data_IF_986655196743
#
_entry.id   IF_986655196743
#
_cell.length_a   1.000
_cell.length_b   1.000
_cell.length_c   1.000
_cell.angle_alpha   90.00
_cell.angle_beta   90.00
_cell.angle_gamma   90.00
#
_symmetry.space_group_name_H-M   'P 1'
#
loop_
_entity.id
_entity.type
_entity.pdbx_description
1 polymer ?
#
# COMPACT_ATOMS: atom_id res chain seq x y z
N UNK A 1 -19.81 -23.36 41.87
CA UNK A 1 -18.58 -23.37 41.55
C UNK A 1 -18.16 -22.59 42.57
N UNK A 2 -16.38 -23.23 42.80
CA UNK A 2 -15.60 -23.43 43.31
C UNK A 2 -15.58 -21.83 43.69
N UNK A 3 -15.07 -21.25 44.71
CA UNK A 3 -14.18 -19.70 45.38
C UNK A 3 -12.54 -20.23 44.55
N UNK A 4 -11.93 -21.48 44.36
CA UNK A 4 -10.91 -21.21 43.33
C UNK A 4 -11.16 -21.80 42.09
N UNK A 5 -12.34 -21.84 41.41
CA UNK A 5 -12.77 -21.71 40.10
C UNK A 5 -13.12 -20.24 39.79
N UNK A 6 -13.33 -19.08 40.61
CA UNK A 6 -14.35 -18.33 40.06
C UNK A 6 -12.92 -17.42 40.15
N UNK A 7 -11.86 -17.57 41.11
CA UNK A 7 -10.15 -17.06 40.89
C UNK A 7 -9.93 -17.07 39.59
N UNK A 8 -9.13 -18.52 39.05
CA UNK A 8 -8.61 -18.90 38.26
C UNK A 8 -9.34 -17.84 36.89
N UNK A 9 -11.10 -18.12 36.70
CA UNK A 9 -11.67 -17.26 36.02
C UNK A 9 -11.49 -15.85 35.67
N UNK A 10 -11.29 -15.11 36.99
CA UNK A 10 -10.77 -13.87 37.18
C UNK A 10 -9.40 -13.53 36.70
N UNK A 11 -8.64 -14.03 36.84
CA UNK A 11 -7.25 -13.96 36.32
C UNK A 11 -7.09 -14.33 34.80
N UNK A 12 -7.87 -15.32 34.30
CA UNK A 12 -7.83 -15.55 32.93
C UNK A 12 -8.11 -14.38 32.40
N UNK A 13 -9.46 -13.38 32.37
CA UNK A 13 -10.19 -12.70 32.39
C UNK A 13 -9.18 -11.42 32.24
N UNK A 14 -8.51 -10.99 33.27
CA UNK A 14 -7.82 -10.06 33.48
C UNK A 14 -6.37 -10.18 32.50
N UNK A 15 -5.96 -11.13 32.63
CA UNK A 15 -5.11 -11.84 31.37
C UNK A 15 -5.30 -10.79 29.86
N UNK A 16 -6.59 -11.90 29.64
CA UNK A 16 -7.34 -11.61 28.46
C UNK A 16 -7.74 -10.07 27.85
N UNK A 17 -8.13 -9.21 29.17
CA UNK A 17 -8.39 -7.44 28.67
C UNK A 17 -6.80 -7.21 28.29
N UNK A 18 -5.68 -7.48 29.63
CA UNK A 18 -4.67 -6.34 29.17
C UNK A 18 -3.59 -7.47 27.83
N UNK A 19 -4.22 -8.43 27.25
CA UNK A 19 -3.63 -8.74 26.04
C UNK A 19 -3.97 -7.60 24.70
N UNK A 20 -5.46 -7.89 25.12
CA UNK A 20 -6.29 -6.59 24.05
C UNK A 20 -5.64 -5.40 24.20
N UNK A 21 -5.91 -4.87 25.26
CA UNK A 21 -5.18 -3.46 25.76
C UNK A 21 -3.53 -3.58 25.19
N UNK A 22 -2.96 -4.38 25.08
CA UNK A 22 -1.38 -4.23 24.47
C UNK A 22 -1.63 -4.37 23.24
N UNK A 23 -2.22 -5.09 22.42
CA UNK A 23 -2.59 -5.68 20.89
C UNK A 23 -3.33 -3.80 20.27
N UNK A 24 -3.84 -3.48 21.02
CA UNK A 24 -4.21 -1.91 20.66
C UNK A 24 -3.27 -0.96 20.47
N UNK A 25 -2.30 -1.16 21.75
CA UNK A 25 -1.18 -0.41 22.04
C UNK A 25 0.21 -0.91 20.98
N UNK A 26 0.13 -1.77 20.26
CA UNK A 26 1.19 -2.37 19.40
C UNK A 26 0.86 -2.24 18.00
N UNK A 27 -0.36 -2.23 17.66
CA UNK A 27 -1.08 -2.20 16.16
C UNK A 27 -1.94 -1.22 16.08
N UNK A 28 -1.14 0.03 16.52
CA UNK A 28 -2.77 1.27 16.53
C UNK A 28 -3.49 1.41 15.08
N UNK A 29 -4.18 1.64 14.82
CA UNK A 29 -5.31 2.00 13.64
C UNK A 29 -4.90 3.61 13.32
N UNK A 30 -3.94 4.02 12.91
CA UNK A 30 -4.00 5.80 12.71
C UNK A 30 -3.79 5.99 11.52
N UNK A 31 -4.51 7.23 11.19
CA UNK A 31 -4.19 7.63 9.96
C UNK A 31 -3.02 8.16 9.51
N UNK A 32 -2.79 7.87 7.86
CA UNK A 32 -1.56 8.71 7.77
C UNK A 32 -1.40 10.45 8.23
N UNK A 33 -0.19 10.15 8.72
CA UNK A 33 0.12 11.96 9.00
C UNK A 33 0.09 12.79 7.76
N UNK A 34 -1.24 14.14 8.03
CA UNK A 34 -1.43 14.97 6.82
C UNK A 34 0.01 15.82 6.24
N UNK A 35 0.28 15.67 5.13
CA UNK A 35 1.06 16.47 4.37
C UNK A 35 1.09 18.11 4.81
N UNK A 36 2.57 18.30 5.04
CA UNK A 36 2.26 20.08 5.70
C UNK A 36 2.22 21.05 3.74
N UNK A 37 2.21 21.04 2.49
CA UNK A 37 2.85 20.98 1.59
C UNK A 37 1.86 21.93 1.37
N UNK A 38 1.71 22.87 -0.15
CA UNK A 38 1.04 24.31 -0.54
C UNK A 38 -0.46 23.78 -1.36
N UNK A 39 -0.31 21.85 -1.85
CA UNK A 39 -1.03 21.30 -2.53
C UNK A 39 -1.79 19.97 -1.82
N UNK A 40 -3.15 19.77 -2.17
CA UNK A 40 -3.94 18.72 -1.48
C UNK A 40 -2.92 17.89 -3.10
N UNK A 41 -3.67 16.18 -2.03
CA UNK A 41 -2.80 14.90 -3.07
C UNK A 41 -3.43 14.59 -3.24
N UNK A 42 -3.87 14.02 -4.95
CA UNK A 42 -4.59 13.48 -6.30
C UNK A 42 -3.41 12.29 -6.08
N UNK A 43 -3.93 10.74 -6.61
CA UNK A 43 -3.97 9.97 -7.17
C UNK A 43 -4.44 9.31 -7.59
N UNK A 44 -3.75 8.39 -8.52
CA UNK A 44 -4.24 7.51 -9.43
C UNK A 44 -3.24 6.27 -10.00
N UNK A 45 -3.93 5.03 -10.29
CA UNK A 45 -3.23 3.90 -10.97
C UNK A 45 -3.54 3.46 -11.82
N UNK A 46 -2.39 3.24 -12.90
CA UNK A 46 -2.14 3.22 -14.13
C UNK A 46 -1.56 1.35 -14.56
N UNK A 47 -2.11 1.48 -15.61
CA UNK A 47 -0.95 -0.11 -16.03
C UNK A 47 0.00 0.35 -17.51
N UNK A 48 0.95 -0.01 -17.61
CA UNK A 48 1.90 -0.10 -18.68
C UNK A 48 2.23 -1.09 -19.40
N UNK A 49 2.42 -1.50 -20.37
CA UNK A 49 2.88 -2.80 -20.82
C UNK A 49 3.48 -2.35 -21.48
N UNK A 50 5.54 -3.05 -21.31
CA UNK A 50 6.48 -2.89 -22.43
C UNK A 50 6.79 -4.02 -23.42
N UNK A 51 6.14 -3.49 -24.23
CA UNK A 51 6.18 -4.49 -26.04
C UNK A 51 7.32 -4.83 -26.32
N UNK A 52 8.45 -4.31 -25.80
CA UNK A 52 9.85 -4.75 -26.02
C UNK A 52 10.62 -5.75 -25.18
N UNK A 53 9.64 -6.18 -23.86
CA UNK A 53 10.50 -7.73 -23.05
C UNK A 53 9.31 -8.21 -22.68
N UNK A 54 9.75 -9.40 -23.01
CA UNK A 54 8.59 -10.50 -22.03
C UNK A 54 9.05 -10.54 -20.84
N UNK A 55 7.69 -11.17 -20.19
CA UNK A 55 7.82 -11.59 -19.00
C UNK A 55 8.59 -12.76 -18.29
N UNK A 56 9.73 -12.99 -17.81
CA UNK A 56 10.39 -13.68 -17.64
C UNK A 56 9.99 -14.81 -16.57
N UNK A 57 9.02 -14.31 -15.60
CA UNK A 57 8.82 -14.83 -14.13
C UNK A 57 7.56 -15.59 -14.61
N UNK A 58 7.10 -15.32 -15.67
CA UNK A 58 5.55 -16.34 -16.14
C UNK A 58 5.74 -17.40 -17.02
N UNK A 59 5.21 -18.31 -17.03
CA UNK A 59 5.13 -19.54 -18.16
C UNK A 59 4.62 -18.90 -19.53
N UNK A 60 3.80 -17.23 -19.17
CA UNK A 60 3.22 -16.97 -20.52
C UNK A 60 4.28 -16.24 -21.22
N UNK A 61 3.61 -16.48 -22.56
CA UNK A 61 4.52 -15.57 -23.80
C UNK A 61 4.05 -14.34 -24.06
N UNK A 62 3.67 -13.77 -22.68
CA UNK A 62 3.57 -11.85 -22.09
C UNK A 62 4.20 -11.00 -22.38
N UNK A 63 3.94 -9.90 -22.65
CA UNK A 63 4.80 -8.55 -22.37
C UNK A 63 5.00 -8.50 -20.90
N UNK A 64 6.10 -7.40 -20.50
CA UNK A 64 6.22 -6.76 -19.28
C UNK A 64 4.94 -6.13 -19.16
N UNK A 65 4.30 -6.59 -18.06
CA UNK A 65 3.35 -5.47 -17.56
C UNK A 65 3.70 -4.52 -15.94
N UNK A 66 3.32 -3.38 -16.19
CA UNK A 66 3.55 -2.50 -14.89
C UNK A 66 2.72 -1.99 -14.47
N UNK A 67 2.08 -2.46 -13.66
CA UNK A 67 1.45 -1.30 -12.36
C UNK A 67 2.18 0.14 -11.99
N UNK A 68 1.30 1.13 -12.43
CA UNK A 68 1.72 2.86 -11.47
C UNK A 68 0.72 3.02 -10.74
N UNK A 69 1.12 3.51 -9.39
CA UNK A 69 0.37 4.22 -8.68
C UNK A 69 1.22 5.76 -8.69
N UNK A 70 0.04 6.68 -8.91
CA UNK A 70 0.93 7.80 -9.02
C UNK A 70 0.08 9.14 -8.02
N UNK A 71 1.61 9.55 -7.32
CA UNK A 71 1.01 10.73 -6.79
C UNK A 71 1.08 11.91 -7.37
N UNK A 72 0.07 12.84 -6.84
CA UNK A 72 0.32 14.45 -7.48
C UNK A 72 -0.37 15.70 -7.10
N UNK A 73 0.57 16.86 -7.41
CA UNK A 73 -0.79 17.70 -6.55
C UNK A 73 -1.74 18.42 -7.38
N UNK A 74 -2.85 18.40 -6.47
CA UNK A 74 -4.30 18.48 -6.67
C UNK A 74 -5.05 20.07 -5.95
N UNK A 75 -5.87 20.38 -6.48
CA UNK A 75 -6.84 21.61 -5.39
C UNK A 75 -7.47 21.59 -4.85
N UNK A 76 -8.06 22.33 -3.52
CA UNK A 76 -8.83 21.79 -2.83
C UNK A 76 -10.15 21.27 -3.11
N UNK A 77 -10.65 22.40 -4.28
CA UNK A 77 -11.91 22.46 -4.44
C UNK A 77 -12.46 21.38 -5.53
N UNK A 78 -11.33 20.32 -5.88
CA UNK A 78 -11.71 18.69 -6.38
C UNK A 78 -11.81 17.94 -5.37
N UNK A 79 -11.54 18.43 -3.83
CA UNK A 79 -11.13 17.23 -3.13
C UNK A 79 -13.27 17.42 -2.08
N UNK A 80 -13.73 18.74 -1.96
CA UNK A 80 -14.77 19.06 -1.33
C UNK A 80 -15.76 17.78 -1.21
N UNK A 81 -16.08 16.67 -1.63
CA UNK A 81 -17.39 15.93 -1.48
C UNK A 81 -16.52 14.22 -1.63
N UNK A 82 -15.19 13.85 -1.45
CA UNK A 82 -14.60 12.77 -1.37
C UNK A 82 -14.25 12.55 -0.25
N UNK A 83 -13.78 11.24 0.02
CA UNK A 83 -12.96 10.74 0.88
C UNK A 83 -11.65 10.42 0.50
N UNK A 84 -10.64 10.49 1.12
CA UNK A 84 -9.33 9.99 1.35
C UNK A 84 -9.01 8.74 1.20
N UNK A 85 -8.30 7.93 -0.12
CA UNK A 85 -8.01 6.55 -0.41
C UNK A 85 -8.03 5.76 1.03
N UNK A 86 -8.18 4.50 0.70
CA UNK A 86 -7.21 3.69 2.42
C UNK A 86 -5.73 3.39 1.95
N UNK A 87 -5.10 3.19 2.79
CA UNK A 87 -3.90 3.44 2.77
C UNK A 87 -3.14 1.63 1.66
N UNK A 88 -4.35 0.66 1.85
CA UNK A 88 -3.88 -0.67 1.45
C UNK A 88 -5.45 -1.42 1.41
N UNK A 89 -5.44 -2.13 0.21
CA UNK A 89 -6.45 -3.28 0.05
C UNK A 89 -6.69 -4.14 1.05
N UNK A 90 -7.58 -4.85 1.45
CA UNK A 90 -7.44 -5.77 2.32
C UNK A 90 -6.72 -6.88 2.35
N UNK A 91 -6.86 -7.07 0.29
CA UNK A 91 -5.97 -8.56 -0.30
C UNK A 91 -4.68 -8.36 -0.54
N UNK A 92 -4.40 -6.94 -0.77
CA UNK A 92 -2.90 -6.51 -0.52
C UNK A 92 -2.08 -6.67 1.11
N UNK A 93 -3.04 -6.83 2.13
CA UNK A 93 -2.79 -6.58 3.43
C UNK A 93 -2.26 -8.51 3.46
N UNK A 94 -3.26 -8.91 2.86
CA UNK A 94 -3.17 -10.69 3.05
C UNK A 94 -1.50 -11.07 2.20
N UNK A 95 -1.71 -10.86 0.61
CA UNK A 95 -0.59 -11.02 0.08
C UNK A 95 0.88 -10.63 0.65
N UNK A 96 0.70 -9.09 1.75
CA UNK A 96 2.09 -9.15 2.14
C UNK A 96 2.44 -9.84 3.27
N UNK A 97 1.18 -10.28 4.02
CA UNK A 97 1.42 -11.11 5.07
C UNK A 97 1.94 -12.37 4.70
N UNK A 98 1.50 -12.54 3.41
CA UNK A 98 2.10 -14.52 3.20
C UNK A 98 3.37 -13.88 2.57
N UNK A 99 4.15 -12.98 2.29
CA UNK A 99 5.60 -13.02 1.88
C UNK A 99 6.40 -12.65 3.07
N UNK A 100 5.24 -12.02 4.11
CA UNK A 100 6.16 -11.84 5.30
C UNK A 100 6.22 -12.88 6.33
N UNK A 101 5.38 -14.16 5.97
CA UNK A 101 5.63 -15.54 6.89
C UNK A 101 4.50 -14.87 7.83
N UNK A 102 3.66 -13.87 8.12
CA UNK A 102 2.88 -13.50 9.43
C UNK A 102 1.36 -13.48 9.32
N UNK A 103 0.51 -14.34 9.35
CA UNK A 103 -0.41 -13.94 8.74
C UNK A 103 -1.39 -13.49 9.55
N UNK A 104 -2.70 -12.71 9.25
CA UNK A 104 -3.21 -11.85 10.30
C UNK A 104 -2.64 -10.33 11.29
N UNK A 105 -1.58 -10.35 10.93
CA UNK A 105 -0.82 -9.31 11.29
C UNK A 105 -1.15 -7.90 11.04
N UNK A 106 -1.36 -7.81 10.03
CA UNK A 106 -1.22 -6.71 8.78
C UNK A 106 -2.52 -6.43 8.59
N UNK A 107 -3.87 -6.67 8.64
CA UNK A 107 -4.96 -6.82 8.13
C UNK A 107 -6.05 -5.08 8.68
N UNK A 108 -5.04 -4.57 9.73
CA UNK A 108 -5.30 -3.28 10.16
C UNK A 108 -5.45 -2.24 9.41
N UNK A 109 -3.96 -2.21 8.76
CA UNK A 109 -3.82 -0.89 7.73
C UNK A 109 -4.83 -1.10 6.41
N UNK A 110 -5.59 -2.08 6.15
CA UNK A 110 -7.07 -1.90 5.38
C UNK A 110 -7.95 -0.94 5.72
N UNK A 111 -7.78 -0.09 7.07
CA UNK A 111 -8.79 0.89 7.80
C UNK A 111 -7.79 2.16 7.91
N UNK A 112 -6.95 1.83 7.58
CA UNK A 112 -5.91 3.37 8.18
C UNK A 112 -6.31 4.52 6.48
N UNK A 113 -6.94 5.67 6.63
CA UNK A 113 -6.45 6.23 5.68
C UNK A 113 -5.82 7.15 5.36
N UNK A 114 -5.41 7.20 4.02
CA UNK A 114 -4.57 8.56 3.46
C UNK A 114 -4.63 9.55 3.60
N UNK A 115 -4.13 10.61 2.80
CA UNK A 115 -4.55 11.95 2.36
C UNK A 115 -4.57 12.08 0.87
N UNK A 116 -4.55 11.06 0.00
CA UNK A 116 -4.76 11.03 -1.44
C UNK A 116 -6.19 10.69 -1.74
N UNK A 117 -6.42 11.83 -2.81
CA UNK A 117 -7.81 11.70 -3.00
C UNK A 117 -7.99 11.26 -4.70
N UNK A 118 -8.52 9.65 -4.44
CA UNK A 118 -8.61 9.03 -5.98
C UNK A 118 -9.76 9.59 -7.41
N UNK A 119 -8.68 9.85 -8.70
CA UNK A 119 -9.18 10.58 -9.95
C UNK A 119 -9.62 11.89 -9.73
N UNK A 120 -8.58 12.59 -9.45
CA UNK A 120 -8.99 14.08 -9.03
C UNK A 120 -8.09 15.19 -10.22
N UNK A 121 -8.73 15.94 -10.66
CA UNK A 121 -8.28 16.78 -11.73
C UNK A 121 -6.46 16.54 -11.00
N UNK A 122 -5.17 17.30 -11.89
CA UNK A 122 -4.40 17.71 -11.49
C UNK A 122 -4.18 19.19 -11.79
N UNK A 123 -3.66 19.98 -10.85
CA UNK A 123 -3.26 21.22 -10.21
C UNK A 123 -2.46 21.73 -11.35
N UNK A 124 -3.60 22.87 -12.49
CA UNK A 124 -2.83 24.02 -13.05
C UNK A 124 -2.29 25.43 -12.68
N UNK A 125 -1.99 24.98 -11.63
CA UNK A 125 -1.07 26.24 -10.83
C UNK A 125 0.42 26.24 -11.02
N UNK A 126 0.78 25.23 -11.54
CA UNK A 126 2.23 25.29 -12.25
C UNK A 126 1.99 24.67 -13.65
N UNK A 127 2.71 25.44 -15.13
CA UNK A 127 2.57 24.85 -16.00
C UNK A 127 3.62 23.39 -16.14
N UNK A 128 4.24 23.11 -15.36
CA UNK A 128 4.86 22.03 -15.26
C UNK A 128 5.67 21.59 -13.53
N UNK A 129 5.31 20.80 -14.11
CA UNK A 129 5.85 19.85 -12.33
C UNK A 129 7.21 19.22 -12.49
N UNK A 130 8.00 18.87 -11.45
CA UNK A 130 9.42 18.15 -11.13
C UNK A 130 8.32 16.26 -11.18
N UNK A 131 9.51 15.33 -11.72
CA UNK A 131 8.43 14.23 -11.89
C UNK A 131 9.93 13.33 -11.32
N UNK A 132 9.42 12.56 -10.58
CA UNK A 132 10.09 11.29 -9.36
C UNK A 132 9.65 10.37 -10.01
N UNK A 133 10.62 9.30 -10.10
CA UNK A 133 10.24 7.85 -10.40
C UNK A 133 10.99 7.04 -9.31
N UNK A 134 9.91 6.55 -8.55
CA UNK A 134 9.83 5.66 -7.33
C UNK A 134 9.81 4.14 -7.50
N UNK A 135 11.00 3.65 -6.51
CA UNK A 135 11.23 1.83 -7.06
C UNK A 135 11.01 1.12 -5.75
N UNK A 136 10.12 0.14 -5.10
CA UNK A 136 9.76 -0.29 -4.17
C UNK A 136 11.09 -1.08 -3.87
N UNK A 137 11.82 -1.38 -2.50
CA UNK A 137 12.58 -2.83 -2.52
C UNK A 137 12.12 -4.36 -2.62
N UNK A 138 12.79 -5.03 -2.97
CA UNK A 138 12.33 -6.53 -3.38
C UNK A 138 11.46 -6.83 -2.10
N UNK A 139 10.06 -7.65 -3.09
CA UNK A 139 9.22 -7.94 -2.05
C UNK A 139 7.87 -7.08 -1.09
N UNK A 140 8.69 -5.39 -1.47
CA UNK A 140 8.21 -4.64 -1.32
C UNK A 140 6.58 -4.47 -2.05
N UNK A 141 5.99 -3.33 -1.58
CA UNK A 141 4.40 -2.74 -2.02
C UNK A 141 4.66 -1.50 -3.01
N UNK A 142 3.85 -1.46 -3.99
CA UNK A 142 3.36 0.09 -4.83
C UNK A 142 3.34 1.10 -4.06
N UNK A 143 2.33 0.82 -2.80
CA UNK A 143 2.19 1.93 -1.65
C UNK A 143 3.05 2.53 -0.68
N UNK A 144 4.23 1.28 -0.64
CA UNK A 144 4.99 1.20 1.12
C UNK A 144 5.74 2.38 1.66
N UNK A 145 5.57 3.44 0.81
CA UNK A 145 5.76 4.75 0.96
C UNK A 145 5.30 5.90 0.85
N UNK A 146 3.90 5.59 1.06
CA UNK A 146 3.00 6.45 0.54
C UNK A 146 3.01 8.21 1.86
N UNK A 147 3.52 8.01 2.47
CA UNK A 147 3.66 9.15 3.32
C UNK A 147 4.75 10.31 2.80
N UNK A 148 5.76 9.68 1.86
CA UNK A 148 6.69 10.23 1.36
C UNK A 148 6.26 10.88 -0.12
N UNK A 149 5.55 9.96 -0.43
CA UNK A 149 4.44 10.18 -1.81
C UNK A 149 3.75 11.51 -1.85
N UNK A 150 3.12 11.20 -0.51
CA UNK A 150 1.73 12.35 -0.23
C UNK A 150 2.92 13.77 0.06
N UNK A 151 4.36 13.52 0.83
CA UNK A 151 5.01 14.87 1.11
C UNK A 151 5.45 15.27 0.16
N UNK A 152 6.03 14.58 -1.15
CA UNK A 152 6.20 15.39 -1.93
C UNK A 152 5.38 15.88 -2.65
N UNK A 153 4.30 15.24 -3.59
CA UNK A 153 3.05 15.68 -4.32
C UNK A 153 2.68 16.54 -3.53
N UNK A 154 2.13 17.21 -2.29
CA UNK A 154 2.35 18.01 -1.60
C UNK A 154 2.66 19.40 -1.47
N UNK A 155 3.83 19.08 -2.22
CA UNK A 155 5.31 19.95 -2.24
C UNK A 155 5.36 20.58 -4.11
N UNK A 156 4.42 19.71 -5.03
CA UNK A 156 4.49 20.30 -6.22
C UNK A 156 5.12 19.12 -7.05
N UNK A 157 5.67 18.29 -6.61
CA UNK A 157 5.75 17.11 -7.39
C UNK A 157 4.91 16.09 -8.07
N UNK A 158 5.61 15.11 -9.15
CA UNK A 158 4.35 14.34 -9.63
C UNK A 158 5.24 13.00 -9.42
N UNK A 159 5.02 11.67 -8.78
CA UNK A 159 5.73 10.73 -8.37
C UNK A 159 5.13 9.61 -9.07
N UNK A 160 5.82 9.26 -9.52
CA UNK A 160 5.69 7.52 -10.17
C UNK A 160 5.88 6.65 -9.42
N UNK A 161 5.33 5.80 -8.65
CA UNK A 161 5.56 4.13 -7.93
C UNK A 161 5.17 3.23 -8.29
N UNK A 162 5.97 2.28 -9.21
CA UNK A 162 6.26 1.31 -10.11
C UNK A 162 6.23 -0.27 -8.87
N UNK A 163 5.04 -0.60 -9.49
CA UNK A 163 5.11 -2.31 -8.96
C UNK A 163 6.05 -3.00 -9.79
N UNK A 164 6.80 -3.70 -9.53
CA UNK A 164 7.29 -4.79 -10.08
C UNK A 164 7.21 -6.01 -10.12
N UNK A 165 6.30 -6.50 -11.12
CA UNK A 165 4.82 -7.48 -11.45
C UNK A 165 5.92 -8.89 -11.28
N UNK A 166 5.68 -9.99 -10.44
CA UNK A 166 6.01 -10.77 -9.55
C UNK A 166 6.76 -10.47 -8.48
N UNK A 167 7.88 -9.44 -8.18
CA UNK A 167 8.52 -8.69 -7.69
C UNK A 167 7.90 -8.53 -6.11
N UNK A 168 7.40 -7.51 -6.82
CA UNK A 168 6.27 -6.99 -5.85
C UNK A 168 5.64 -8.12 -4.69
N UNK A 169 5.39 -7.57 -3.29
CA UNK A 169 4.71 -8.75 -2.44
C UNK A 169 3.10 -8.68 -3.29
N UNK A 170 2.71 -7.97 -4.00
CA UNK A 170 1.54 -7.56 -4.93
C UNK A 170 1.68 -6.45 -6.33
N UNK A 171 1.29 -6.83 -7.32
CA UNK A 171 0.33 -6.41 -8.27
C UNK A 171 -0.15 -5.95 -8.83
N UNK A 172 -1.18 -4.78 -8.12
CA UNK A 172 -2.26 -4.81 -8.43
C UNK A 172 -2.67 -3.36 -10.12
N UNK A 173 -3.64 -4.16 -10.47
CA UNK A 173 -3.69 -3.72 -11.77
C UNK A 173 -5.21 -2.63 -12.17
N UNK A 174 -5.74 -1.38 -12.84
CA UNK A 174 -6.90 -0.85 -12.81
C UNK A 174 -7.75 -1.38 -12.93
N UNK A 175 -7.70 -2.64 -13.76
CA UNK A 175 -8.91 -3.29 -14.00
C UNK A 175 -9.26 -4.52 -12.82
N UNK A 176 -8.91 -4.55 -11.39
CA UNK A 176 -8.76 -5.10 -10.42
C UNK A 176 -8.13 -7.10 -10.58
N UNK A 177 -7.47 -6.73 -11.66
CA UNK A 177 -6.53 -8.15 -11.00
C UNK A 177 -5.23 -7.88 -10.11
N UNK A 178 -4.93 -8.86 -9.87
CA UNK A 178 -3.91 -8.70 -8.94
C UNK A 178 -2.87 -10.23 -9.21
N UNK A 179 -1.69 -9.51 -9.22
CA UNK A 179 -0.80 -10.52 -9.26
C UNK A 179 0.12 -10.66 -8.01
N UNK A 180 -0.17 -11.73 -7.22
CA UNK A 180 0.79 -11.71 -6.09
C UNK A 180 2.54 -11.96 -6.49
N UNK A 181 3.32 -12.05 -5.59
CA UNK A 181 4.70 -12.52 -5.70
C UNK A 181 5.00 -13.88 -6.05
N UNK A 182 5.91 -14.00 -6.66
CA UNK A 182 6.24 -15.56 -7.47
C UNK A 182 7.28 -15.92 -6.89
N UNK A 183 7.17 -17.16 -5.45
CA UNK A 183 8.12 -17.59 -5.52
C UNK A 183 9.44 -18.84 -6.84
N UNK A 184 8.41 -18.48 -8.13
CA UNK A 184 9.73 -19.10 -8.81
C UNK A 184 10.84 -18.24 -8.82
N UNK A 185 10.45 -16.76 -8.83
CA UNK A 185 12.05 -16.17 -8.73
C UNK A 185 12.62 -16.05 -7.73
N UNK A 186 12.39 -16.32 -6.28
CA UNK A 186 13.68 -16.44 -5.78
C UNK A 186 14.47 -17.47 -6.24
N UNK A 187 13.67 -19.07 -6.17
CA UNK A 187 14.91 -20.16 -6.58
C UNK A 187 15.27 -19.82 -8.35
N UNK A 188 15.13 -19.28 -9.00
CA UNK A 188 15.49 -18.13 -9.97
C UNK A 188 16.96 -17.75 -9.56
N UNK A 189 17.06 -16.63 -8.74
CA UNK A 189 17.94 -16.14 -8.01
C UNK A 189 19.35 -16.67 -6.93
N UNK A 190 18.57 -17.94 -6.52
CA UNK A 190 19.45 -18.74 -6.24
C UNK A 190 20.05 -19.45 -6.99
N UNK A 191 19.69 -20.05 -8.10
CA UNK A 191 20.49 -21.09 -8.97
C UNK A 191 21.53 -19.98 -9.81
N UNK A 192 21.41 -18.54 -9.74
CA UNK A 192 22.87 -18.40 -10.24
C UNK A 192 24.18 -17.89 -9.46
#
# INVERSE_FOLDING_TARGET
MSKTTKRVMISLLVVILLLIIAIHLILPVVDLPSPKGKYQVGTQLFSFTDNSRKEIYANSNTQRMLPVQVWYPTEEKFCRNKEPEFYMEKESCKNFERVLGIPYLLRHLASVKTNSYKEVPISNQEHKYPVIVFSHGYTGLIGQNTVQMETLASNGYIVFSIAHTYEAAESRFPDGVSIPFSEEQTNKLDDD
#
